data_IF_696153447481
#
_entry.id   IF_696153447481
#
_cell.length_a   1.000
_cell.length_b   1.000
_cell.length_c   1.000
_cell.angle_alpha   90.00
_cell.angle_beta   90.00
_cell.angle_gamma   90.00
#
_symmetry.space_group_name_H-M   'P 1'
#
loop_
_entity.id
_entity.type
_entity.pdbx_description
1 polymer ?
#
# COMPACT_ATOMS: atom_id res chain seq x y z
N UNK A 1 -0.06 6.26 6.29
CA UNK A 1 -0.67 6.10 6.95
C UNK A 1 -0.45 4.71 8.01
N UNK A 2 1.06 4.85 8.84
CA UNK A 2 1.67 3.64 8.63
C UNK A 2 2.30 4.48 10.44
N UNK A 3 2.57 3.30 11.16
CA UNK A 3 3.38 3.45 12.35
C UNK A 3 2.96 2.59 13.67
N UNK A 4 2.29 1.85 13.76
CA UNK A 4 1.89 0.96 14.90
C UNK A 4 2.83 0.69 15.03
N UNK A 5 3.46 -0.57 14.32
CA UNK A 5 4.68 -1.69 14.41
C UNK A 5 5.07 -1.90 12.96
N UNK A 6 5.01 -1.16 12.20
CA UNK A 6 5.50 -1.20 10.87
C UNK A 6 5.68 0.20 10.43
N UNK A 7 7.51 0.36 10.25
CA UNK A 7 7.65 1.57 9.40
C UNK A 7 8.34 1.88 8.62
N UNK A 8 8.66 3.18 8.18
CA UNK A 8 9.65 3.61 6.70
C UNK A 8 8.70 2.99 5.23
N UNK A 9 7.40 3.07 5.43
CA UNK A 9 6.56 3.03 4.52
C UNK A 9 5.88 4.27 3.99
N UNK A 10 5.15 5.06 3.20
CA UNK A 10 4.99 6.01 2.58
C UNK A 10 5.35 6.91 1.94
N UNK A 11 6.39 5.75 1.01
CA UNK A 11 7.54 6.49 0.60
C UNK A 11 7.27 6.95 -0.81
N UNK A 12 6.63 8.40 -0.52
CA UNK A 12 6.13 8.60 -1.91
C UNK A 12 6.58 10.10 -1.97
N UNK A 13 7.66 10.44 -1.54
CA UNK A 13 8.32 11.44 -1.27
C UNK A 13 9.20 12.32 -2.93
N UNK A 14 9.63 13.40 -3.40
CA UNK A 14 10.39 13.25 -4.02
C UNK A 14 11.54 13.01 -4.60
N UNK A 15 12.22 12.24 -3.49
CA UNK A 15 13.58 11.69 -3.50
C UNK A 15 13.48 9.93 -3.54
N UNK A 16 12.07 9.32 -3.87
CA UNK A 16 11.94 8.44 -4.07
C UNK A 16 11.99 8.02 -5.93
N UNK A 17 12.83 6.45 -6.53
CA UNK A 17 13.17 6.12 -7.60
C UNK A 17 11.93 5.13 -7.78
N UNK A 18 10.61 5.89 -8.38
CA UNK A 18 9.61 5.26 -8.64
C UNK A 18 10.13 4.18 -10.21
N UNK A 19 10.70 4.67 -10.62
CA UNK A 19 11.26 4.09 -12.16
C UNK A 19 12.69 2.96 -11.98
N UNK A 20 13.01 3.00 -10.95
CA UNK A 20 13.88 1.49 -10.66
C UNK A 20 13.04 0.60 -10.14
N UNK A 21 12.01 0.68 -9.39
CA UNK A 21 11.02 0.08 -8.87
C UNK A 21 10.13 -0.47 -10.37
N UNK A 22 9.46 0.43 -11.05
CA UNK A 22 9.30 0.22 -11.98
C UNK A 22 9.85 -0.88 -12.88
N UNK A 23 11.00 -0.76 -13.50
CA UNK A 23 11.60 -1.73 -13.85
C UNK A 23 12.30 -2.58 -13.42
N UNK A 24 12.63 -2.57 -12.12
CA UNK A 24 12.81 -4.22 -11.24
C UNK A 24 10.98 -4.69 -11.33
N UNK A 25 10.08 -4.39 -11.24
CA UNK A 25 9.15 -5.49 -11.48
C UNK A 25 8.47 -5.67 -13.31
N UNK A 26 9.93 -5.74 -14.19
CA UNK A 26 9.60 -5.59 -15.43
C UNK A 26 9.56 -4.72 -16.40
N UNK A 27 8.81 -3.62 -15.97
CA UNK A 27 8.14 -2.31 -16.78
C UNK A 27 9.34 -1.83 -17.71
N UNK A 28 9.10 -1.67 -19.00
CA UNK A 28 10.03 -1.55 -19.96
C UNK A 28 9.38 -0.56 -20.92
N UNK A 29 8.39 -0.02 -20.94
CA UNK A 29 7.22 0.62 -21.81
C UNK A 29 7.21 1.97 -21.53
N UNK A 30 7.71 2.43 -19.62
CA UNK A 30 7.03 3.67 -20.23
C UNK A 30 8.36 4.98 -19.66
N UNK A 31 8.36 6.12 -20.58
CA UNK A 31 9.03 6.89 -19.58
C UNK A 31 9.60 7.38 -18.12
N UNK A 32 10.96 7.38 -17.52
CA UNK A 32 11.05 7.90 -16.16
C UNK A 32 9.80 9.09 -15.45
N UNK A 33 9.77 10.48 -16.71
CA UNK A 33 8.57 11.01 -16.26
C UNK A 33 7.23 10.54 -16.19
N UNK A 34 6.84 9.46 -16.93
CA UNK A 34 5.35 9.42 -17.03
C UNK A 34 5.20 8.60 -15.63
N UNK A 35 6.06 7.71 -15.33
CA UNK A 35 5.87 6.48 -14.45
C UNK A 35 5.90 7.90 -13.24
N UNK A 36 6.81 8.68 -12.46
CA UNK A 36 7.15 10.13 -11.72
C UNK A 36 5.49 10.18 -11.50
N UNK A 37 5.00 11.01 -12.71
CA UNK A 37 4.23 12.00 -12.67
C UNK A 37 2.62 11.13 -12.63
N UNK A 38 2.39 9.53 -13.20
CA UNK A 38 1.29 9.06 -12.66
C UNK A 38 1.54 8.81 -11.41
N UNK A 39 2.39 8.17 -10.92
CA UNK A 39 2.63 7.69 -9.36
C UNK A 39 1.88 8.63 -8.28
N UNK A 40 2.86 9.83 -8.35
CA UNK A 40 2.51 10.66 -7.61
C UNK A 40 0.96 11.76 -7.99
N UNK A 41 0.62 11.92 -8.94
CA UNK A 41 -0.81 12.25 -9.59
C UNK A 41 -1.69 11.23 -8.75
N UNK A 42 -1.34 9.86 -8.86
CA UNK A 42 -2.52 8.59 -8.10
C UNK A 42 -2.40 9.17 -6.71
N UNK A 43 -1.54 8.90 -6.04
CA UNK A 43 -1.39 8.93 -4.37
C UNK A 43 -1.86 10.33 -4.09
N UNK A 44 -1.62 12.08 -4.57
CA UNK A 44 -2.24 13.11 -4.19
C UNK A 44 -3.88 12.89 -4.70
N UNK A 45 -4.23 12.27 -5.16
CA UNK A 45 -5.70 12.01 -5.50
C UNK A 45 -6.23 11.44 -4.56
N UNK A 46 -5.63 10.03 -4.47
CA UNK A 46 -6.24 9.32 -3.08
C UNK A 46 -5.87 10.32 -1.62
N UNK A 47 -5.18 10.73 -1.73
CA UNK A 47 -4.79 12.19 -0.46
C UNK A 47 -6.26 12.87 -0.30
N UNK A 48 -6.47 13.44 -1.39
CA UNK A 48 -7.41 14.50 -1.11
C UNK A 48 -8.65 13.21 -0.97
N UNK A 49 -8.75 12.92 -1.78
CA UNK A 49 -10.20 11.36 -1.03
C UNK A 49 -10.90 10.88 -0.01
N UNK A 50 -9.35 11.11 0.76
CA UNK A 50 -8.82 10.40 2.04
C UNK A 50 -9.22 11.12 3.17
N UNK A 51 -9.07 12.66 2.78
CA UNK A 51 -9.13 13.98 3.54
C UNK A 51 -10.99 13.87 3.40
N UNK A 52 -11.79 13.04 2.68
CA UNK A 52 -13.41 13.83 2.33
C UNK A 52 -14.08 12.36 3.51
N UNK A 53 -14.41 13.03 4.63
CA UNK A 53 -15.82 11.64 5.24
C UNK A 53 -16.39 11.15 4.98
N UNK A 54 -17.09 11.82 3.55
CA UNK A 54 -18.49 11.34 2.83
C UNK A 54 -17.99 10.03 1.98
N UNK A 55 -16.25 10.40 1.79
CA UNK A 55 -15.68 9.13 0.66
C UNK A 55 -15.32 7.75 1.64
N UNK A 56 -15.46 7.94 2.83
CA UNK A 56 -15.39 6.23 4.05
C UNK A 56 -15.32 5.51 3.25
N UNK A 57 -16.66 5.22 2.78
CA UNK A 57 -17.52 3.92 2.62
C UNK A 57 -17.28 3.70 0.65
N UNK A 58 -16.67 4.78 0.07
CA UNK A 58 -16.83 4.82 -1.36
C UNK A 58 -15.09 5.09 -1.89
N UNK A 59 -14.33 4.54 -1.40
CA UNK A 59 -13.08 5.06 -1.68
C UNK A 59 -12.59 4.17 -2.57
N UNK A 60 -11.79 5.04 -3.79
CA UNK A 60 -11.73 4.08 -5.20
C UNK A 60 -9.96 3.43 -4.58
N UNK A 61 -9.97 2.55 -5.65
CA UNK A 61 -9.35 1.36 -5.66
C UNK A 61 -7.51 2.19 -6.73
N UNK A 62 -6.52 1.83 -6.00
CA UNK A 62 -5.44 2.34 -6.55
C UNK A 62 -5.79 2.26 -8.81
N UNK A 63 -5.57 0.95 -8.95
CA UNK A 63 -6.36 0.78 -10.53
C UNK A 63 -7.48 1.30 -11.01
N UNK A 64 -8.48 1.73 -10.28
CA UNK A 64 -9.33 2.60 -10.69
C UNK A 64 -8.84 4.08 -10.87
N UNK A 65 -8.30 4.63 -10.06
CA UNK A 65 -7.88 5.92 -10.21
C UNK A 65 -6.47 5.56 -10.61
N UNK A 66 -5.49 4.94 -11.12
CA UNK A 66 -4.72 4.70 -12.44
C UNK A 66 -5.16 4.85 -13.88
N UNK A 67 -6.42 4.14 -14.10
CA UNK A 67 -6.86 4.47 -15.66
C UNK A 67 -7.72 5.34 -15.62
N UNK A 68 -8.67 6.25 -14.81
CA UNK A 68 -8.84 7.81 -14.99
C UNK A 68 -7.54 8.57 -15.15
N UNK A 69 -6.65 8.53 -14.61
CA UNK A 69 -5.22 9.41 -14.89
C UNK A 69 -4.35 9.03 -16.07
N UNK A 70 -4.98 8.32 -16.45
CA UNK A 70 -3.63 7.62 -17.35
C UNK A 70 -4.50 6.85 -18.31
N UNK A 71 -5.58 7.36 -18.95
CA UNK A 71 -6.69 6.08 -19.71
C UNK A 71 -6.00 5.37 -21.04
N UNK A 72 -5.08 6.07 -21.76
CA UNK A 72 -4.52 5.71 -22.75
C UNK A 72 -3.17 4.99 -22.31
N UNK A 73 -2.74 4.44 -21.16
CA UNK A 73 -2.22 3.63 -21.16
C UNK A 73 -2.72 1.70 -21.10
N UNK A 74 -1.96 0.89 -21.37
CA UNK A 74 -2.44 -0.67 -21.72
C UNK A 74 -2.25 -1.08 -20.35
N UNK A 75 -3.32 -2.17 -19.68
CA UNK A 75 -3.56 -2.51 -18.36
C UNK A 75 -2.44 -3.02 -17.90
N UNK A 76 -1.98 -3.88 -18.63
CA UNK A 76 -0.13 -4.36 -18.34
C UNK A 76 0.62 -3.48 -17.21
N UNK A 77 0.39 -2.10 -18.19
CA UNK A 77 1.29 -1.11 -17.69
C UNK A 77 0.57 -0.37 -16.42
N UNK A 78 -0.46 -0.02 -15.94
CA UNK A 78 -1.44 -0.07 -15.25
C UNK A 78 -1.08 -0.83 -13.82
N UNK A 79 -1.17 -2.20 -14.38
CA UNK A 79 -0.79 -3.13 -13.39
C UNK A 79 0.87 -2.79 -12.83
N UNK A 80 1.66 -2.85 -13.40
CA UNK A 80 2.79 -2.35 -12.90
C UNK A 80 2.61 -1.25 -11.88
N UNK A 81 2.21 -0.17 -12.14
CA UNK A 81 2.11 1.07 -11.89
C UNK A 81 1.26 0.33 -10.49
N UNK A 82 0.51 0.21 -10.52
CA UNK A 82 -0.06 -0.08 -8.86
C UNK A 82 0.97 -1.01 -8.57
N UNK A 83 1.37 -1.81 -8.75
CA UNK A 83 2.67 -2.78 -7.72
C UNK A 83 3.92 -1.94 -7.32
N UNK A 84 4.32 -0.74 -8.47
CA UNK A 84 5.29 0.49 -7.47
C UNK A 84 4.42 0.93 -6.64
N UNK A 85 3.02 1.87 -6.37
CA UNK A 85 2.56 1.66 -5.25
C UNK A 85 2.54 1.14 -4.41
N UNK A 86 2.11 0.01 -4.47
CA UNK A 86 2.13 -1.27 -2.57
C UNK A 86 3.11 -1.49 -2.93
N UNK A 87 4.39 -1.02 -3.27
CA UNK A 87 5.98 -1.29 -3.44
C UNK A 87 6.20 -0.23 -1.86
N UNK A 88 6.00 1.00 -2.49
CA UNK A 88 6.52 1.70 -2.23
C UNK A 88 5.83 2.47 0.04
N UNK A 89 4.47 1.63 -0.38
CA UNK A 89 3.35 2.18 0.71
C UNK A 89 3.74 0.99 1.76
N UNK A 90 4.65 -0.21 1.39
CA UNK A 90 4.70 -1.04 2.54
C UNK A 90 5.71 -0.76 2.98
N UNK A 91 6.03 -0.25 4.30
CA UNK A 91 6.83 -0.40 5.30
C UNK A 91 7.62 -1.91 6.10
N UNK A 92 8.54 -1.77 6.82
CA UNK A 92 8.92 -3.04 7.61
C UNK A 92 8.71 -3.05 8.98
N UNK A 93 8.15 -4.24 9.70
CA UNK A 93 8.07 -4.27 10.85
C UNK A 93 9.54 -4.94 11.90
N UNK A 94 10.14 -4.02 12.45
CA UNK A 94 11.20 -4.40 13.04
C UNK A 94 11.06 -5.60 13.97
N UNK A 95 12.27 -6.13 13.98
CA UNK A 95 12.22 -7.49 15.01
C UNK A 95 11.78 -6.89 16.76
N UNK A 96 12.58 -5.94 16.77
CA UNK A 96 11.77 -5.54 18.39
C UNK A 96 10.53 -5.66 18.31
N UNK A 97 9.71 -4.71 17.35
CA UNK A 97 8.33 -4.53 17.28
C UNK A 97 7.76 -6.23 17.20
N UNK A 98 8.07 -7.24 16.28
CA UNK A 98 7.82 -8.21 16.14
C UNK A 98 7.94 -9.40 17.26
N UNK A 99 8.92 -9.10 18.03
CA UNK A 99 9.18 -9.59 19.78
C UNK A 99 7.83 -9.07 20.34
N UNK A 100 7.36 -8.11 20.77
CA UNK A 100 6.59 -7.55 21.34
C UNK A 100 4.70 -7.96 20.82
N UNK A 101 4.69 -8.19 19.79
CA UNK A 101 3.37 -8.77 18.63
C UNK A 101 3.50 -10.08 19.45
N UNK A 102 4.69 -10.84 19.63
CA UNK A 102 4.72 -12.58 19.97
C UNK A 102 4.16 -12.52 21.50
N UNK A 103 4.78 -11.39 22.21
CA UNK A 103 4.28 -11.80 23.79
C UNK A 103 2.95 -10.86 23.80
N UNK A 104 2.39 -10.25 23.05
CA UNK A 104 0.64 -9.77 23.12
C UNK A 104 0.24 -11.00 22.75
N UNK A 105 0.35 -11.86 21.37
CA UNK A 105 -0.80 -12.61 21.55
C UNK A 105 -0.42 -14.26 21.99
N UNK A 106 0.94 -14.00 23.08
CA UNK A 106 0.82 -14.98 24.13
C UNK A 106 -0.36 -15.21 25.35
N UNK A 107 -0.50 -13.73 25.42
CA UNK A 107 -1.88 -13.33 26.11
C UNK A 107 -3.36 -12.78 25.74
N UNK A 108 -3.68 -12.45 24.85
CA UNK A 108 -4.41 -11.78 23.85
C UNK A 108 -4.48 -12.35 22.52
N UNK A 109 -5.84 -12.62 22.01
CA UNK A 109 -6.19 -12.82 20.61
C UNK A 109 -5.70 -11.08 20.14
N UNK A 110 -4.77 -11.47 19.34
CA UNK A 110 -4.34 -10.30 18.91
C UNK A 110 -5.31 -9.98 16.65
N UNK A 111 -5.80 -9.14 16.42
CA UNK A 111 -6.14 -8.41 15.09
C UNK A 111 -4.99 -7.62 14.29
N UNK A 112 -5.62 -7.42 13.03
CA UNK A 112 -4.48 -6.16 12.26
C UNK A 112 -5.81 -5.37 11.57
N UNK A 113 -5.91 -4.17 11.73
CA UNK A 113 -6.96 -3.58 10.64
C UNK A 113 -5.91 -2.17 10.05
N UNK A 114 -6.25 -2.37 8.57
CA UNK A 114 -4.87 -1.77 7.94
C UNK A 114 -5.70 -0.82 6.91
N UNK A 115 -6.00 0.82 6.52
CA UNK A 115 -5.88 1.38 5.85
C UNK A 115 -4.41 1.42 4.68
N UNK A 116 -4.97 0.67 3.52
CA UNK A 116 -3.56 0.51 2.63
C UNK A 116 -4.64 0.83 1.34
N UNK A 117 -3.71 1.14 0.61
CA UNK A 117 -3.85 2.08 -0.88
C UNK A 117 -4.08 0.60 -1.56
N UNK A 118 -3.37 -0.17 -1.84
CA UNK A 118 -2.94 -0.95 -3.15
C UNK A 118 -3.22 -2.64 -2.48
N UNK A 119 -2.64 -3.39 -3.09
CA UNK A 119 -2.50 -4.92 -3.23
C UNK A 119 -2.01 -5.36 -1.66
N UNK A 120 -2.55 -5.77 -1.21
CA UNK A 120 -2.29 -6.27 0.27
C UNK A 120 -1.10 -7.69 0.41
N UNK A 121 -0.84 -8.39 -0.86
CA UNK A 121 0.73 -9.27 -1.17
C UNK A 121 1.76 -8.70 -0.75
N UNK A 122 2.51 -7.43 -0.73
CA UNK A 122 3.22 -6.99 -0.37
C UNK A 122 3.72 -7.41 1.76
N UNK A 123 2.40 -6.81 2.11
CA UNK A 123 2.12 -6.40 3.84
C UNK A 123 2.04 -7.66 3.74
N UNK A 124 1.53 -8.97 3.46
CA UNK A 124 1.35 -10.27 4.08
C UNK A 124 2.74 -11.02 3.74
N UNK A 125 3.75 -10.60 2.58
CA UNK A 125 4.89 -11.27 2.73
C UNK A 125 5.77 -10.64 3.78
N UNK A 126 5.69 -9.14 4.04
CA UNK A 126 6.34 -8.50 5.39
C UNK A 126 5.82 -9.36 6.69
N UNK A 127 4.60 -9.51 6.35
CA UNK A 127 4.35 -10.22 8.09
C UNK A 127 5.08 -11.85 8.22
N UNK A 128 5.11 -12.51 6.56
CA UNK A 128 5.89 -13.43 7.14
C UNK A 128 7.23 -13.67 7.49
N UNK A 129 7.53 -12.78 6.51
CA UNK A 129 9.06 -12.23 7.09
C UNK A 129 9.14 -11.79 8.32
N UNK A 130 9.06 -11.07 8.78
CA UNK A 130 8.81 -10.92 10.68
C UNK A 130 8.16 -12.10 11.36
N UNK A 131 7.84 -12.92 11.17
CA UNK A 131 7.06 -13.90 11.79
C UNK A 131 6.05 -13.43 12.42
N UNK A 132 5.27 -12.60 11.77
CA UNK A 132 3.93 -12.02 12.92
C UNK A 132 3.02 -12.22 12.20
N UNK A 133 2.73 -12.97 10.65
CA UNK A 133 1.25 -13.20 9.87
C UNK A 133 0.83 -14.15 11.18
N UNK A 134 1.43 -15.32 11.55
CA UNK A 134 0.30 -16.32 12.17
C UNK A 134 -0.54 -15.46 13.61
N UNK A 135 0.22 -14.67 13.99
CA UNK A 135 -0.32 -14.20 15.50
C UNK A 135 -1.46 -13.13 15.30
N UNK A 136 -1.84 -13.67 13.89
CA UNK A 136 -3.18 -12.14 13.93
C UNK A 136 -4.40 -13.48 13.67
N UNK A 137 -5.14 -13.34 14.68
CA UNK A 137 -6.56 -14.18 14.40
C UNK A 137 -7.85 -13.53 13.25
N UNK A 138 -7.39 -12.32 13.13
CA UNK A 138 -8.28 -11.67 12.03
C UNK A 138 -7.01 -10.30 11.78
N UNK A 139 -7.70 -10.36 9.61
CA UNK A 139 -6.53 -9.52 8.91
C UNK A 139 -8.20 -8.66 8.22
N UNK A 140 -7.62 -7.58 8.26
CA UNK A 140 -8.72 -6.81 7.57
C UNK A 140 -7.65 -5.39 6.65
N UNK A 141 -8.10 -5.58 5.81
CA UNK A 141 -7.07 -4.33 4.80
C UNK A 141 -8.01 -3.50 3.84
N UNK A 142 -8.27 -2.18 3.88
CA UNK A 142 -9.42 -1.23 3.40
C UNK A 142 -9.34 -1.91 1.89
N UNK A 143 -7.94 -1.61 1.48
CA UNK A 143 -7.93 -2.41 -0.38
C UNK A 143 -9.15 -3.53 -0.82
N UNK A 144 -8.87 -4.70 0.42
CA UNK A 144 -9.80 -5.54 0.12
C UNK A 144 -11.69 -4.86 -0.31
N UNK A 145 -11.68 -4.10 -0.07
CA UNK A 145 -13.16 -3.55 -0.26
C UNK A 145 -12.83 -2.26 -0.71
N UNK A 146 -14.10 -1.10 -0.35
CA UNK A 146 -14.42 0.53 -0.77
C UNK A 146 -13.85 1.08 0.79
N UNK A 147 -13.94 0.90 2.16
CA UNK A 147 -14.57 1.09 3.43
C UNK A 147 -12.63 1.11 3.97
N UNK A 148 -12.54 2.79 4.05
CA UNK A 148 -11.30 3.50 5.30
C UNK A 148 -11.67 3.43 6.05
N UNK A 149 -11.04 3.17 7.36
CA UNK A 149 -10.96 3.57 8.50
C UNK A 149 -11.09 5.17 8.86
N UNK A 150 -12.00 6.11 9.43
CA UNK A 150 -13.07 5.89 10.93
C UNK A 150 -14.16 4.80 10.09
N UNK A 151 -14.75 4.73 9.32
CA UNK A 151 -16.09 4.41 8.43
C UNK A 151 -16.40 2.82 9.85
#
# INVERSE_FOLDING_TARGET
MNGTFMFGGDRFGPEQDYEATYRAFGGQGLASEVVRRTITACFESLGVIYEDPKRCDSFPSVLEKLRELAPDLPETELNLLERVIAQHELGRVPDAYALRLKRLAATHRVGVVANILSRKEPWLDEFVRAGVLELFATTVFSSDGRSIKPS
#
